data_IF_069613247512
#
_entry.id   IF_069613247512
#
_cell.length_a   1.000
_cell.length_b   1.000
_cell.length_c   1.000
_cell.angle_alpha   90.00
_cell.angle_beta   90.00
_cell.angle_gamma   90.00
#
_symmetry.space_group_name_H-M   'P 1'
#
loop_
_entity.id
_entity.type
_entity.pdbx_description
1 polymer ?
#
# COMPACT_ATOMS: atom_id res chain seq x y z
N UNK A 1 2.71 28.69 -4.87
CA UNK A 1 4.18 27.75 -3.97
C UNK A 1 5.02 28.49 -4.89
N UNK A 2 5.99 29.00 -4.05
CA UNK A 2 7.80 29.45 -5.15
C UNK A 2 8.23 28.26 -5.27
N UNK A 3 9.02 27.88 -6.03
CA UNK A 3 9.87 27.20 -6.47
C UNK A 3 10.77 26.39 -5.63
N UNK A 4 10.48 25.31 -5.03
CA UNK A 4 11.36 24.59 -3.92
C UNK A 4 12.35 24.09 -4.73
N UNK A 5 13.96 25.24 -3.75
CA UNK A 5 15.23 24.49 -4.50
C UNK A 5 15.86 23.37 -3.66
N UNK A 6 16.92 22.72 -4.39
CA UNK A 6 17.56 21.87 -4.30
C UNK A 6 18.23 22.44 -2.73
N UNK A 7 18.45 21.98 -1.47
CA UNK A 7 19.00 22.36 -0.37
C UNK A 7 18.50 23.18 0.48
N UNK A 8 16.54 23.18 0.09
CA UNK A 8 15.88 23.81 0.86
C UNK A 8 15.50 22.96 2.14
N UNK A 9 15.38 23.66 3.81
CA UNK A 9 14.98 22.62 4.69
C UNK A 9 13.52 23.14 4.77
N UNK A 10 12.72 22.19 4.88
CA UNK A 10 11.04 21.86 4.74
C UNK A 10 10.55 21.16 6.38
N UNK A 11 9.83 21.53 6.62
CA UNK A 11 9.01 20.31 7.62
C UNK A 11 8.46 19.48 6.99
N UNK A 12 8.14 17.97 7.81
CA UNK A 12 7.71 16.71 7.49
C UNK A 12 6.11 17.73 6.85
N UNK A 13 5.09 17.92 6.84
CA UNK A 13 3.81 18.72 6.69
C UNK A 13 4.32 19.01 5.23
N UNK A 14 4.99 20.14 5.06
CA UNK A 14 5.33 21.41 3.78
C UNK A 14 5.52 19.94 2.93
N UNK A 15 6.84 19.15 3.29
CA UNK A 15 6.70 17.89 2.00
C UNK A 15 5.38 17.37 1.65
N UNK A 16 4.71 17.14 2.63
CA UNK A 16 3.90 15.90 2.45
C UNK A 16 3.11 16.83 1.25
N UNK A 17 2.46 18.24 1.60
CA UNK A 17 1.75 18.84 0.71
C UNK A 17 2.31 18.95 -0.29
N UNK A 18 3.58 19.32 -0.49
CA UNK A 18 4.81 19.76 -1.78
C UNK A 18 4.22 18.73 -2.97
N UNK A 19 4.39 17.45 -2.35
CA UNK A 19 3.99 15.96 -2.87
C UNK A 19 2.59 15.50 -3.52
N UNK A 20 1.52 16.08 -2.52
CA UNK A 20 0.13 15.40 -2.35
C UNK A 20 0.26 14.42 -2.20
N UNK A 21 0.91 13.88 -0.73
CA UNK A 21 0.81 12.45 0.18
C UNK A 21 0.53 13.12 1.08
N UNK A 22 0.40 11.87 1.41
CA UNK A 22 0.29 11.45 3.40
C UNK A 22 1.45 12.39 4.34
N UNK A 23 1.26 12.74 5.32
CA UNK A 23 2.56 12.91 6.23
C UNK A 23 3.46 11.57 6.57
N UNK A 24 3.23 10.38 6.53
CA UNK A 24 3.84 9.17 6.98
C UNK A 24 4.22 8.73 5.88
N UNK A 25 3.93 8.94 4.37
CA UNK A 25 4.47 8.82 3.31
C UNK A 25 5.19 9.46 2.59
N UNK A 26 5.35 10.82 2.59
CA UNK A 26 6.61 11.41 2.73
C UNK A 26 7.53 11.23 3.97
N UNK A 27 7.13 10.91 5.35
CA UNK A 27 7.92 10.06 6.47
C UNK A 27 9.26 8.88 5.64
N UNK A 28 8.13 7.86 5.07
CA UNK A 28 9.07 6.93 4.84
C UNK A 28 9.98 7.12 3.78
N UNK A 29 9.33 7.89 2.28
CA UNK A 29 10.18 8.14 1.49
C UNK A 29 11.39 8.71 2.23
N UNK A 30 11.78 10.13 2.94
CA UNK A 30 12.40 10.44 3.41
C UNK A 30 13.52 9.75 4.05
N UNK A 31 12.83 9.01 5.06
CA UNK A 31 14.02 8.30 5.44
C UNK A 31 14.35 7.01 4.77
N UNK A 32 13.75 6.63 3.65
CA UNK A 32 14.88 5.72 1.99
C UNK A 32 15.50 6.46 1.58
N UNK A 33 15.18 7.68 1.48
CA UNK A 33 16.14 8.30 0.63
C UNK A 33 17.47 9.06 1.78
N UNK A 34 17.64 8.72 2.79
CA UNK A 34 18.59 8.83 3.68
C UNK A 34 18.83 10.66 3.91
N UNK A 35 17.34 11.40 3.85
CA UNK A 35 17.51 12.66 4.04
C UNK A 35 17.78 13.36 5.16
N UNK A 36 18.92 14.46 5.39
CA UNK A 36 19.00 14.99 6.58
C UNK A 36 18.32 15.69 7.29
N UNK A 37 18.04 14.94 8.60
CA UNK A 37 16.67 15.73 8.94
C UNK A 37 17.44 16.78 10.62
N UNK A 38 16.56 17.64 10.72
CA UNK A 38 17.13 18.67 12.18
C UNK A 38 15.58 19.18 12.64
N UNK A 39 15.75 19.29 14.01
CA UNK A 39 14.71 19.69 14.98
C UNK A 39 14.97 21.16 14.65
N UNK A 40 14.25 21.88 14.72
CA UNK A 40 14.13 23.27 14.78
C UNK A 40 12.40 24.08 15.06
N UNK A 41 12.87 25.26 15.98
CA UNK A 41 11.28 25.18 16.49
C UNK A 41 10.99 24.75 17.41
N UNK A 42 10.90 23.36 17.44
CA UNK A 42 10.36 22.05 17.87
C UNK A 42 9.60 21.51 16.90
N UNK A 43 9.79 22.03 15.61
CA UNK A 43 9.29 21.09 14.04
C UNK A 43 10.53 19.89 14.02
N UNK A 44 10.16 19.29 13.40
CA UNK A 44 10.73 18.74 12.63
C UNK A 44 10.97 18.41 11.05
N UNK A 45 12.37 19.14 10.35
CA UNK A 45 12.42 19.49 9.39
C UNK A 45 13.70 18.59 8.05
N UNK A 46 13.35 18.12 7.47
CA UNK A 46 14.37 17.66 6.43
C UNK A 46 14.95 18.81 5.16
N UNK A 47 16.14 18.24 4.78
CA UNK A 47 16.40 18.92 3.51
C UNK A 47 16.76 18.35 2.62
N UNK A 48 15.71 18.79 1.70
CA UNK A 48 15.78 18.16 -0.26
C UNK A 48 16.94 18.18 -0.64
N UNK A 49 17.21 17.17 -1.61
CA UNK A 49 18.22 16.91 -2.17
C UNK A 49 17.61 17.09 -3.64
N UNK A 50 18.84 17.30 -4.83
CA UNK A 50 18.44 17.53 -5.97
C UNK A 50 18.04 16.14 -6.26
N UNK A 51 18.30 15.10 -6.18
CA UNK A 51 18.02 13.79 -6.07
C UNK A 51 16.71 13.25 -5.80
N UNK A 52 16.00 13.70 -4.81
CA UNK A 52 14.83 13.48 -4.33
C UNK A 52 14.07 14.39 -5.37
N UNK A 53 14.37 15.61 -5.67
CA UNK A 53 13.69 16.38 -6.40
C UNK A 53 13.37 16.06 -7.75
N UNK A 54 14.39 15.21 -8.14
CA UNK A 54 14.65 14.32 -9.45
C UNK A 54 13.29 13.07 -9.53
N UNK A 55 13.20 12.56 -8.75
CA UNK A 55 12.52 11.45 -8.30
C UNK A 55 11.60 11.67 -8.08
N UNK A 56 10.31 13.25 -7.40
CA UNK A 56 9.55 14.05 -7.84
C UNK A 56 8.69 14.31 -9.18
N UNK A 57 9.55 14.67 -10.18
CA UNK A 57 9.60 14.82 -11.34
C UNK A 57 9.58 13.62 -12.03
N UNK A 58 10.38 12.65 -12.02
CA UNK A 58 10.22 11.70 -12.93
C UNK A 58 9.25 10.26 -12.60
N UNK A 59 8.46 10.05 -10.91
CA UNK A 59 7.58 9.59 -11.15
C UNK A 59 5.90 9.62 -11.46
N UNK A 60 5.59 8.86 -12.53
CA UNK A 60 4.16 9.11 -12.56
C UNK A 60 3.87 8.93 -10.85
N UNK A 61 2.52 9.83 -10.67
CA UNK A 61 1.64 10.22 -9.31
C UNK A 61 1.09 9.08 -9.84
N UNK A 62 1.07 7.57 -9.45
CA UNK A 62 0.66 6.66 -9.27
C UNK A 62 -0.49 7.29 -8.25
N UNK A 63 -1.37 7.65 -9.36
CA UNK A 63 -2.51 8.28 -8.46
C UNK A 63 -3.09 7.85 -6.91
N UNK A 64 -3.03 7.99 -5.56
CA UNK A 64 -3.56 8.25 -4.45
C UNK A 64 -4.71 7.11 -5.36
N UNK A 65 -5.32 6.30 -4.54
CA UNK A 65 -6.95 5.95 -4.72
C UNK A 65 -7.61 6.77 -4.11
N UNK A 66 -8.01 7.95 -4.59
CA UNK A 66 -8.50 8.97 -3.89
C UNK A 66 -10.27 8.19 -3.92
N UNK A 67 -10.68 7.59 -3.78
CA UNK A 67 -11.89 7.25 -3.90
C UNK A 67 -11.78 5.50 -3.07
N UNK A 68 -12.78 5.55 -2.31
CA UNK A 68 -12.70 4.28 -2.17
C UNK A 68 -13.33 3.21 -2.63
N UNK A 69 -13.88 3.68 -4.14
CA UNK A 69 -13.55 2.65 -5.43
C UNK A 69 -12.03 2.22 -5.66
N UNK A 70 -11.36 3.17 -6.13
CA UNK A 70 -9.87 2.41 -6.67
C UNK A 70 -9.13 2.24 -5.26
N UNK A 71 -9.34 1.93 -4.14
CA UNK A 71 -9.15 1.40 -2.69
C UNK A 71 -9.42 -0.27 -2.88
N UNK A 72 -11.08 -0.08 -3.40
CA UNK A 72 -11.64 -1.36 -3.37
C UNK A 72 -11.40 -2.34 -4.50
N UNK A 73 -10.99 -1.44 -5.59
CA UNK A 73 -10.25 -1.83 -7.18
C UNK A 73 -9.19 -2.39 -7.11
N UNK A 74 -8.14 -2.04 -5.74
CA UNK A 74 -6.63 -2.33 -5.79
C UNK A 74 -6.81 -4.23 -4.91
N UNK A 75 -8.04 -3.98 -4.01
CA UNK A 75 -8.66 -4.97 -2.92
C UNK A 75 -9.02 -6.23 -3.56
N UNK A 76 -9.46 -5.93 -4.70
CA UNK A 76 -10.09 -7.16 -5.80
C UNK A 76 -9.26 -7.29 -6.41
N UNK A 77 -7.83 -6.56 -7.25
CA UNK A 77 -7.01 -7.34 -7.32
C UNK A 77 -6.09 -7.81 -6.92
N UNK A 78 -5.54 -8.16 -5.84
CA UNK A 78 -5.19 -8.34 -4.59
C UNK A 78 -5.83 -10.07 -4.23
N UNK A 79 -7.03 -9.86 -3.99
CA UNK A 79 -8.10 -10.99 -3.63
C UNK A 79 -8.01 -11.96 -4.59
N UNK A 80 -7.99 -11.51 -6.28
CA UNK A 80 -8.07 -12.15 -7.70
C UNK A 80 -6.43 -13.24 -7.19
N UNK A 81 -5.44 -12.64 -7.28
CA UNK A 81 -4.27 -12.89 -7.34
C UNK A 81 -3.77 -13.94 -5.87
N UNK A 82 -4.46 -13.84 -4.84
CA UNK A 82 -4.83 -14.69 -3.84
C UNK A 82 -5.30 -16.19 -4.38
N UNK A 83 -6.72 -15.71 -4.66
CA UNK A 83 -7.20 -17.26 -5.24
C UNK A 83 -6.75 -17.88 -6.08
N UNK A 84 -5.88 -17.22 -7.08
CA UNK A 84 -4.86 -17.98 -8.25
C UNK A 84 -3.55 -18.87 -7.37
N UNK A 85 -3.22 -17.77 -6.44
CA UNK A 85 -2.15 -18.96 -5.41
C UNK A 85 -2.76 -19.87 -5.31
N UNK A 86 -3.96 -19.80 -4.35
CA UNK A 86 -4.47 -21.33 -3.53
C UNK A 86 -4.58 -22.20 -4.48
N UNK A 87 -5.02 -21.58 -5.63
CA UNK A 87 -5.54 -22.30 -7.18
C UNK A 87 -3.68 -23.57 -6.97
N UNK A 88 -2.75 -22.40 -7.37
CA UNK A 88 -1.64 -23.07 -7.80
C UNK A 88 -0.74 -23.94 -6.21
N UNK A 89 -1.37 -24.16 -5.19
CA UNK A 89 -0.70 -24.58 -4.16
C UNK A 89 -1.52 -25.53 -3.49
N UNK A 90 -2.68 -25.89 -4.05
CA UNK A 90 -3.32 -26.72 -4.05
C UNK A 90 -3.35 -27.84 -5.31
N UNK A 91 -2.95 -27.29 -6.10
CA UNK A 91 -2.56 -27.93 -7.53
C UNK A 91 -1.48 -29.03 -6.99
N UNK A 92 -0.72 -28.24 -6.45
CA UNK A 92 0.92 -28.39 -6.21
C UNK A 92 1.33 -29.24 -4.92
N UNK A 93 0.51 -29.04 -4.15
CA UNK A 93 0.14 -30.05 -2.91
C UNK A 93 -0.73 -31.83 -3.25
N UNK A 94 -1.53 -31.54 -4.22
CA UNK A 94 -2.21 -32.77 -4.58
C UNK A 94 -1.03 -33.83 -5.52
N UNK A 95 -0.36 -32.73 -6.25
CA UNK A 95 1.17 -33.38 -7.17
C UNK A 95 2.07 -34.19 -6.15
N UNK A 96 2.26 -34.07 -5.05
CA UNK A 96 3.40 -34.01 -3.48
C UNK A 96 2.88 -34.86 -3.49
N UNK A 97 1.14 -35.04 -2.65
CA UNK A 97 0.52 -36.12 -1.77
C UNK A 97 0.60 -37.47 -3.19
N UNK A 98 0.30 -37.43 -4.72
CA UNK A 98 0.40 -38.51 -4.97
C UNK A 98 1.61 -39.32 -5.42
N UNK A 99 3.27 -38.33 -5.50
CA UNK A 99 4.37 -38.89 -5.11
C UNK A 99 4.93 -39.16 -3.59
N UNK A 100 3.86 -39.34 -2.70
CA UNK A 100 3.93 -40.20 -1.63
C UNK A 100 4.64 -38.70 -0.42
N UNK A 101 5.39 -37.41 -1.03
CA UNK A 101 5.64 -36.60 -0.04
C UNK A 101 4.48 -36.12 1.07
N UNK A 102 3.52 -36.74 1.81
CA UNK A 102 2.58 -36.70 2.27
C UNK A 102 2.64 -35.21 3.53
N UNK A 103 3.98 -34.59 3.75
CA UNK A 103 4.04 -33.90 4.54
C UNK A 103 3.95 -32.42 4.14
N UNK A 104 5.00 -32.48 2.34
CA UNK A 104 5.18 -31.39 1.88
C UNK A 104 3.54 -31.16 1.50
N UNK A 105 2.40 -32.20 0.97
CA UNK A 105 1.47 -31.90 0.17
C UNK A 105 0.53 -31.19 1.08
N UNK A 106 0.66 -31.94 2.29
CA UNK A 106 -0.21 -31.54 3.98
C UNK A 106 -0.33 -29.63 4.30
N UNK A 107 1.46 -29.59 3.88
CA UNK A 107 2.05 -28.40 4.07
C UNK A 107 1.73 -26.79 2.67
N UNK A 108 1.56 -27.55 1.95
CA UNK A 108 1.26 -26.70 0.36
C UNK A 108 -1.12 -26.57 0.38
N UNK A 109 -0.95 -27.60 1.11
CA UNK A 109 -2.76 -27.85 1.09
C UNK A 109 -3.21 -26.48 2.16
N UNK A 110 -2.63 -27.04 3.26
CA UNK A 110 -2.56 -25.56 4.53
C UNK A 110 -2.14 -24.17 3.89
N UNK A 111 -1.08 -23.80 2.87
CA UNK A 111 -0.76 -22.38 2.22
C UNK A 111 -1.90 -22.53 1.32
N UNK A 112 -2.38 -23.34 0.47
CA UNK A 112 -4.13 -22.95 -0.66
C UNK A 112 -4.68 -22.54 0.61
N UNK A 113 -5.30 -22.59 1.78
CA UNK A 113 -6.48 -22.57 2.45
C UNK A 113 -6.05 -20.93 3.06
N UNK A 114 -4.85 -20.90 3.71
CA UNK A 114 -4.82 -19.58 4.07
C UNK A 114 -4.81 -18.69 2.46
N UNK A 115 -4.57 -18.69 1.80
CA UNK A 115 -4.46 -17.65 0.60
C UNK A 115 -5.64 -17.63 0.42
N UNK A 116 -6.69 -19.01 0.06
CA UNK A 116 -8.02 -18.77 0.01
C UNK A 116 -8.84 -17.72 0.73
N UNK A 117 -8.81 -17.65 2.50
CA UNK A 117 -9.08 -17.22 3.52
C UNK A 117 -8.53 -15.87 3.22
N UNK A 118 -6.83 -15.24 3.02
CA UNK A 118 -7.09 -14.11 2.17
C UNK A 118 -7.74 -13.22 1.35
N UNK A 119 -7.97 -14.14 0.40
CA UNK A 119 -8.68 -13.70 -1.00
C UNK A 119 -9.77 -12.93 -0.33
N UNK A 120 -10.51 -14.11 0.50
CA UNK A 120 -12.33 -13.71 1.14
C UNK A 120 -12.13 -12.36 1.90
N UNK A 121 -10.95 -12.22 2.45
CA UNK A 121 -10.91 -11.05 3.28
C UNK A 121 -10.67 -9.93 2.90
N UNK A 122 -9.75 -9.75 1.61
CA UNK A 122 -9.71 -8.94 0.54
C UNK A 122 -10.26 -8.06 0.33
N UNK A 123 -12.21 -9.28 -0.77
CA UNK A 123 -12.85 -9.07 -1.51
C UNK A 123 -14.13 -8.28 0.01
N UNK A 124 -14.21 -9.15 0.84
CA UNK A 124 -14.96 -8.07 2.03
C UNK A 124 -14.90 -7.32 2.25
N UNK A 125 -13.13 -6.30 2.43
CA UNK A 125 -12.98 -5.14 2.54
C UNK A 125 -13.16 -4.61 1.13
N UNK A 126 -13.17 -5.40 -0.02
CA UNK A 126 -13.96 -4.39 -0.85
C UNK A 126 -15.23 -3.87 -1.25
N UNK A 127 -16.01 -4.92 -0.92
CA UNK A 127 -17.03 -4.53 -0.75
C UNK A 127 -17.62 -3.74 0.43
N UNK A 128 -16.99 -3.78 1.50
CA UNK A 128 -17.66 -2.98 2.36
C UNK A 128 -16.95 -0.88 2.41
N UNK A 129 -15.68 -1.02 1.12
CA UNK A 129 -15.69 0.11 0.61
C UNK A 129 -16.52 0.74 -0.26
N UNK A 130 -17.09 0.00 -0.91
CA UNK A 130 -17.93 0.44 -2.14
C UNK A 130 -19.22 0.33 -1.59
N UNK A 131 -20.08 -0.15 -0.32
CA UNK A 131 -21.41 0.41 -0.15
C UNK A 131 -21.52 1.48 -0.17
N UNK A 132 -22.58 2.57 -0.71
CA UNK A 132 -23.04 3.58 -0.25
C UNK A 132 -23.44 4.21 1.08
N UNK A 133 -22.67 5.04 1.67
CA UNK A 133 -22.45 5.52 2.71
C UNK A 133 -23.98 5.69 3.10
N UNK A 134 -25.02 4.89 3.37
CA UNK A 134 -26.53 5.57 3.88
C UNK A 134 -26.15 7.09 4.76
N UNK A 135 -26.20 8.16 4.44
CA UNK A 135 -25.83 9.37 4.80
C UNK A 135 -26.80 9.59 5.71
N UNK A 136 -26.54 9.09 6.94
CA UNK A 136 -27.05 9.37 8.95
C UNK A 136 -27.15 10.69 8.83
N UNK A 137 -28.08 11.03 7.96
CA UNK A 137 -28.23 13.03 8.30
C UNK A 137 -29.60 13.07 8.43
N UNK A 138 -30.37 12.40 8.51
CA UNK A 138 -31.87 12.26 8.79
C UNK A 138 -32.24 11.63 10.75
N UNK A 139 -31.38 12.53 11.48
CA UNK A 139 -32.45 12.09 12.90
C UNK A 139 -32.88 13.59 13.23
N UNK A 140 -33.64 14.30 13.00
CA UNK A 140 -34.24 15.42 13.10
C UNK A 140 -34.80 15.79 15.09
#
# INVERSE_FOLDING_TARGET
MDAVKPGSWITYAEGAELLGISYGTFGARARRAQLKSRVEAGSLQVCLTAAFLSQYVQQPQAPAPDSNAGIASWLDGLADRADASAEDLAREAGEMNAVGEDRAGAAGLSAAVVMGCLALLLRAGAETLSAPQEDASDVR
#
